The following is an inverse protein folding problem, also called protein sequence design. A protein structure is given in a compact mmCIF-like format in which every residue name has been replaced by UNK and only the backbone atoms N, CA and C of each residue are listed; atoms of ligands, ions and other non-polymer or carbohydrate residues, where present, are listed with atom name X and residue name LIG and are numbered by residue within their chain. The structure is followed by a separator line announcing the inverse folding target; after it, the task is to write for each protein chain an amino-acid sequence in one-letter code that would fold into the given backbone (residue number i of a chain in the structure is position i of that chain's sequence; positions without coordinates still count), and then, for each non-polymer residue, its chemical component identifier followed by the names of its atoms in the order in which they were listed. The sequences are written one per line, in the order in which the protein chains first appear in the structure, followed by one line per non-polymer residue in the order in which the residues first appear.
data_IF_744805703578
#
_entry.id   IF_744805703578
#
_cell.length_a   1.000
_cell.length_b   1.000
_cell.length_c   1.000
_cell.angle_alpha   90.00
_cell.angle_beta   90.00
_cell.angle_gamma   90.00
#
_symmetry.space_group_name_H-M   'P 1'
#
loop_
_entity.id
_entity.type
_entity.pdbx_description
1 polymer ?
#
# COMPACT_ATOMS: atom_id res chain seq x y z
N UNK A 1 -16.56 -8.49 30.81
CA UNK A 1 -16.73 -9.40 31.44
C UNK A 1 -17.36 -10.60 30.78
N UNK A 2 -18.74 -10.76 30.50
CA UNK A 2 -19.01 -11.84 29.63
C UNK A 2 -18.97 -12.30 29.14
N UNK A 3 -17.81 -12.27 28.04
CA UNK A 3 -16.72 -13.29 26.78
C UNK A 3 -15.92 -13.67 28.03
N UNK A 4 -15.52 -13.74 28.74
CA UNK A 4 -14.18 -14.31 29.63
C UNK A 4 -14.64 -15.58 30.15
N UNK A 5 -16.02 -14.91 30.99
CA UNK A 5 -16.85 -16.41 31.44
C UNK A 5 -17.17 -17.43 30.60
N UNK A 6 -17.70 -16.80 29.11
CA UNK A 6 -18.22 -17.83 28.22
C UNK A 6 -16.56 -18.53 27.63
N UNK A 7 -15.60 -17.54 27.24
CA UNK A 7 -14.46 -18.39 26.95
C UNK A 7 -14.11 -19.70 28.11
N UNK A 8 -13.59 -19.37 29.51
CA UNK A 8 -13.23 -20.32 30.45
C UNK A 8 -14.62 -21.29 30.47
N UNK A 9 -15.78 -21.21 29.99
CA UNK A 9 -16.73 -22.40 30.52
C UNK A 9 -16.70 -23.21 29.06
N UNK A 10 -16.09 -22.39 27.73
CA UNK A 10 -15.93 -22.81 26.47
C UNK A 10 -14.80 -24.12 26.51
N UNK A 11 -13.92 -23.50 27.08
CA UNK A 11 -12.61 -24.44 26.62
C UNK A 11 -12.19 -24.91 28.34
N UNK A 12 -12.95 -25.37 28.75
CA UNK A 12 -12.61 -26.16 30.41
C UNK A 12 -12.32 -27.41 30.79
N UNK A 13 -12.52 -28.20 28.82
CA UNK A 13 -12.03 -29.17 28.60
C UNK A 13 -11.15 -29.38 27.67
N UNK A 14 -10.42 -28.43 27.27
CA UNK A 14 -8.99 -28.31 26.41
C UNK A 14 -7.86 -27.97 26.61
N UNK A 15 -7.23 -29.29 26.84
CA UNK A 15 -6.16 -29.35 27.09
C UNK A 15 -5.12 -28.55 26.09
N UNK A 16 -4.74 -27.35 26.21
CA UNK A 16 -3.85 -26.44 25.49
C UNK A 16 -2.29 -27.22 24.94
N UNK A 17 -2.63 -27.16 23.50
CA UNK A 17 -0.36 -27.99 23.94
C UNK A 17 0.48 -27.00 24.47
N UNK A 18 1.86 -28.01 24.64
CA UNK A 18 2.85 -27.22 25.05
C UNK A 18 3.30 -26.29 23.94
N UNK A 19 3.57 -24.75 24.17
CA UNK A 19 3.96 -24.09 23.28
C UNK A 19 5.69 -23.84 23.54
N UNK A 20 6.08 -23.93 22.67
CA UNK A 20 7.79 -23.10 22.52
C UNK A 20 7.92 -22.05 22.13
N UNK A 21 8.78 -21.46 23.29
CA UNK A 21 9.30 -20.07 22.28
C UNK A 21 10.63 -20.37 21.34
N UNK A 22 10.57 -19.56 20.04
CA UNK A 22 11.27 -20.07 19.20
C UNK A 22 11.93 -18.02 18.34
N UNK A 23 13.09 -18.53 18.40
CA UNK A 23 13.92 -17.12 18.08
C UNK A 23 13.98 -18.19 16.52
N UNK A 24 13.50 -17.24 15.55
CA UNK A 24 14.05 -17.29 14.15
C UNK A 24 14.74 -16.19 13.78
N UNK A 25 16.65 -16.78 13.78
CA UNK A 25 17.29 -15.46 13.56
C UNK A 25 17.62 -15.60 11.91
N UNK A 26 16.98 -14.01 10.87
CA UNK A 26 17.45 -14.32 9.94
C UNK A 26 18.48 -13.05 9.35
N UNK A 27 19.40 -13.68 8.69
CA UNK A 27 20.53 -12.51 8.41
C UNK A 27 19.76 -12.22 6.98
N UNK A 28 19.32 -11.08 7.43
CA UNK A 28 18.09 -10.36 5.97
C UNK A 28 19.16 -9.19 5.63
N UNK A 29 19.83 -8.64 4.61
CA UNK A 29 20.45 -7.19 3.98
C UNK A 29 19.21 -6.62 4.37
N UNK A 30 19.97 -5.03 5.10
CA UNK A 30 18.79 -3.79 4.99
C UNK A 30 19.57 -2.89 4.55
N UNK A 31 18.93 -2.22 3.80
CA UNK A 31 19.40 -0.67 3.37
C UNK A 31 19.56 0.21 4.69
N UNK A 32 20.50 1.14 5.08
CA UNK A 32 21.40 1.72 5.68
C UNK A 32 20.64 3.07 5.45
N UNK A 33 20.18 3.51 4.04
CA UNK A 33 19.81 4.62 3.35
C UNK A 33 19.14 4.37 2.33
N UNK A 34 17.69 4.01 2.76
CA UNK A 34 16.13 4.28 1.87
C UNK A 34 16.42 5.13 0.78
N UNK A 35 16.49 6.99 1.28
CA UNK A 35 16.01 7.43 0.78
C UNK A 35 17.13 7.97 -0.75
N UNK A 36 18.36 7.58 -0.37
CA UNK A 36 19.78 7.38 -1.54
C UNK A 36 19.19 6.43 -2.29
N UNK A 37 18.89 5.20 -1.80
CA UNK A 37 18.67 3.84 -2.72
C UNK A 37 17.99 4.08 -3.53
N UNK A 38 16.43 4.41 -3.16
CA UNK A 38 15.59 4.86 -3.60
C UNK A 38 15.70 5.86 -4.95
N UNK A 39 16.21 7.11 -4.28
CA UNK A 39 16.98 8.11 -5.83
C UNK A 39 17.61 7.70 -6.95
N UNK A 40 18.25 7.05 -6.24
CA UNK A 40 19.14 6.00 -7.11
C UNK A 40 18.51 5.16 -8.00
N UNK A 41 17.97 4.03 -7.75
CA UNK A 41 16.61 3.48 -8.53
C UNK A 41 16.38 4.28 -9.42
N UNK A 42 15.42 4.84 -8.89
CA UNK A 42 14.34 5.97 -9.52
C UNK A 42 15.08 6.82 -10.95
N UNK A 43 16.44 7.16 -10.83
CA UNK A 43 16.84 7.62 -11.94
C UNK A 43 17.10 6.99 -13.13
N UNK A 44 17.17 5.39 -12.91
CA UNK A 44 17.59 4.30 -13.94
C UNK A 44 16.21 4.63 -14.83
N UNK A 45 15.00 4.29 -13.70
CA UNK A 45 13.72 3.76 -14.26
C UNK A 45 13.24 4.40 -15.43
N UNK A 46 13.16 3.47 -16.60
CA UNK A 46 12.27 4.27 -17.80
C UNK A 46 11.49 4.50 -17.86
N UNK A 47 10.28 4.33 -16.84
CA UNK A 47 8.67 4.84 -16.42
C UNK A 47 8.95 5.93 -16.10
N UNK A 48 10.19 6.70 -15.14
CA UNK A 48 10.06 7.62 -14.76
C UNK A 48 10.58 8.79 -15.55
N UNK A 49 11.09 8.66 -16.85
CA UNK A 49 11.62 9.21 -17.62
C UNK A 49 10.49 10.32 -18.36
N UNK A 50 8.63 9.14 -18.73
CA UNK A 50 8.30 9.44 -19.12
C UNK A 50 7.36 10.62 -18.34
N UNK A 51 7.24 10.91 -17.48
CA UNK A 51 6.74 12.18 -16.30
C UNK A 51 7.12 13.36 -17.22
N UNK A 52 6.47 14.09 -16.94
CA UNK A 52 6.98 15.33 -17.86
C UNK A 52 5.90 16.22 -16.72
N UNK A 53 6.66 17.61 -17.10
CA UNK A 53 6.03 18.63 -16.55
C UNK A 53 4.70 18.59 -16.54
N UNK A 54 3.70 19.23 -15.23
CA UNK A 54 2.59 19.12 -15.09
C UNK A 54 1.56 18.46 -14.82
N UNK A 55 2.33 17.32 -15.34
CA UNK A 55 1.60 15.72 -15.55
C UNK A 55 0.94 15.27 -13.85
N UNK A 56 -0.38 14.92 -13.93
CA UNK A 56 -0.92 14.13 -12.96
C UNK A 56 -0.05 13.24 -12.43
N UNK A 57 0.07 12.82 -11.22
CA UNK A 57 1.18 11.28 -11.10
C UNK A 57 -0.12 11.19 -9.31
N UNK A 58 -0.83 9.82 -9.40
CA UNK A 58 -1.43 9.42 -8.50
C UNK A 58 -0.80 8.34 -8.01
N UNK A 59 -0.21 8.58 -6.26
CA UNK A 59 0.62 7.40 -6.04
C UNK A 59 -0.16 6.36 -5.26
N UNK A 60 -0.49 5.19 -5.85
CA UNK A 60 -1.23 4.43 -5.11
C UNK A 60 -0.30 3.82 -3.65
N UNK A 61 -1.23 3.70 -2.85
CA UNK A 61 -0.98 3.56 -1.66
C UNK A 61 -1.33 2.09 -0.76
N UNK A 62 -0.99 0.74 -0.69
CA UNK A 62 -1.39 0.26 0.10
C UNK A 62 -1.54 0.07 1.69
N UNK A 63 -2.19 -0.63 2.62
CA UNK A 63 -2.73 -0.34 4.02
C UNK A 63 -1.07 -1.10 4.65
N UNK A 64 -0.80 -1.93 3.89
CA UNK A 64 0.46 -2.88 5.07
C UNK A 64 1.48 -2.04 5.29
N UNK A 65 2.23 -2.15 6.31
CA UNK A 65 3.13 -1.44 6.66
C UNK A 65 4.69 -2.28 5.85
N UNK A 66 5.71 -0.67 5.66
CA UNK A 66 6.38 -1.21 4.50
C UNK A 66 7.36 -0.19 5.55
N UNK A 67 8.65 -0.87 6.02
CA UNK A 67 9.57 -0.24 6.40
C UNK A 67 10.26 0.90 5.96
N UNK A 68 9.66 2.36 6.57
CA UNK A 68 10.46 4.04 6.09
C UNK A 68 9.58 4.13 4.91
N UNK A 69 7.85 3.64 5.03
CA UNK A 69 7.28 4.16 4.00
C UNK A 69 6.76 5.64 3.63
N UNK A 70 7.10 6.37 4.98
CA UNK A 70 6.99 7.67 4.81
C UNK A 70 8.12 8.35 4.14
N UNK A 71 9.07 7.94 4.05
CA UNK A 71 10.68 8.11 3.57
C UNK A 71 10.67 7.83 2.41
N UNK A 72 9.98 6.76 2.24
CA UNK A 72 10.22 6.09 0.65
C UNK A 72 8.53 7.08 -0.55
N UNK A 73 7.91 7.84 0.10
CA UNK A 73 6.57 8.79 -0.06
C UNK A 73 6.88 9.98 -0.29
N UNK A 74 7.79 10.22 0.49
CA UNK A 74 8.53 11.70 0.83
C UNK A 74 9.66 12.03 -0.34
N UNK A 75 10.63 11.05 -0.69
CA UNK A 75 11.52 11.00 -1.58
C UNK A 75 11.08 10.95 -3.05
N UNK A 76 10.08 10.28 -3.30
CA UNK A 76 9.40 10.12 -4.22
C UNK A 76 9.11 11.31 -4.69
N UNK A 77 7.72 11.76 -3.94
CA UNK A 77 7.12 12.73 -4.37
C UNK A 77 8.27 14.57 -4.32
N UNK A 78 9.29 14.30 -3.84
CA UNK A 78 10.25 15.34 -4.22
C UNK A 78 10.59 15.26 -5.36
N UNK A 79 11.23 14.10 -5.77
CA UNK A 79 11.51 13.75 -7.44
C UNK A 79 10.50 14.35 -8.36
N UNK A 80 9.33 13.72 -8.02
CA UNK A 80 8.42 13.99 -8.90
C UNK A 80 8.10 15.67 -8.83
N UNK A 81 7.86 15.79 -8.14
CA UNK A 81 7.92 17.85 -7.55
C UNK A 81 9.14 18.61 -8.76
N UNK A 82 10.41 18.26 -8.26
CA UNK A 82 11.67 18.43 -9.29
C UNK A 82 10.81 18.48 -10.13
N UNK A 83 10.68 17.55 -11.12
CA UNK A 83 10.64 17.05 -12.39
C UNK A 83 9.05 18.27 -12.89
N UNK A 84 8.72 19.05 -11.58
CA UNK A 84 7.34 19.72 -12.26
C UNK A 84 6.22 18.80 -12.45
N UNK A 85 5.89 17.87 -12.05
CA UNK A 85 4.54 17.22 -11.89
C UNK A 85 4.17 17.22 -10.76
N UNK A 86 2.29 16.91 -10.46
CA UNK A 86 1.64 17.38 -9.80
C UNK A 86 0.92 16.20 -9.04
N UNK A 87 2.06 15.76 -8.03
CA UNK A 87 1.96 14.55 -7.17
C UNK A 87 0.37 14.46 -6.19
N UNK A 88 -0.23 13.19 -6.31
CA UNK A 88 -0.94 13.21 -5.16
C UNK A 88 -1.18 11.99 -4.70
N UNK A 89 -1.55 11.31 -3.23
CA UNK A 89 -1.91 9.93 -2.97
C UNK A 89 -3.05 9.86 -3.24
N UNK A 90 -2.95 8.52 -3.34
CA UNK A 90 -4.86 7.57 -3.57
C UNK A 90 -4.63 6.15 -2.60
N UNK A 91 -5.90 5.79 -2.03
CA UNK A 91 -5.53 4.65 -0.94
C UNK A 91 -5.43 3.62 -2.15
N UNK A 92 -4.94 2.42 -1.98
CA UNK A 92 -5.40 1.59 -2.80
C UNK A 92 -5.42 -0.05 -2.04
N UNK A 93 -6.16 -0.14 -0.86
CA UNK A 93 -6.19 -0.93 0.16
C UNK A 93 -7.39 -1.70 0.31
N UNK A 94 -8.32 -1.89 -0.62
CA UNK A 94 -9.75 -2.19 -0.79
C UNK A 94 -10.80 -2.38 0.18
N UNK A 95 -11.49 -3.09 1.32
CA UNK A 95 -12.27 -2.86 2.33
C UNK A 95 -11.39 -2.66 3.56
N UNK A 96 -10.40 -2.18 3.46
CA UNK A 96 -9.81 -1.87 4.58
C UNK A 96 -10.10 0.02 5.06
N UNK A 97 -10.19 0.10 6.12
CA UNK A 97 -10.61 1.55 6.94
C UNK A 97 -12.41 1.61 6.89
N UNK A 98 -12.71 0.40 6.90
CA UNK A 98 -14.19 -0.08 7.01
C UNK A 98 -15.06 0.10 5.26
N UNK A 99 -14.31 0.29 4.73
CA UNK A 99 -14.68 0.59 2.93
C UNK A 99 -15.46 2.57 2.83
N UNK A 100 -14.51 2.99 3.51
CA UNK A 100 -14.93 4.46 3.45
C UNK A 100 -13.58 5.12 3.49
N UNK A 101 -14.06 6.24 2.18
CA UNK A 101 -13.18 7.00 2.24
C UNK A 101 -12.24 8.02 3.40
N UNK A 102 -12.81 8.29 4.39
CA UNK A 102 -12.34 8.72 5.58
C UNK A 102 -11.52 7.70 6.33
N UNK A 103 -12.17 6.28 6.63
CA UNK A 103 -11.19 5.69 6.94
C UNK A 103 -10.14 4.96 6.16
N UNK A 104 -10.07 5.23 4.90
CA UNK A 104 -8.95 4.54 4.14
C UNK A 104 -7.75 5.81 4.81
N UNK A 105 -8.25 7.31 4.17
CA UNK A 105 -7.65 8.15 4.82
C UNK A 105 -6.42 7.90 6.29
N UNK A 106 -7.26 7.55 7.37
CA UNK A 106 -7.13 7.83 8.65
C UNK A 106 -6.26 5.93 8.74
N UNK A 107 -6.45 5.20 7.89
CA UNK A 107 -5.24 4.15 7.90
C UNK A 107 -3.59 4.81 7.31
N UNK A 108 -4.12 5.45 6.50
CA UNK A 108 -2.92 5.91 5.65
C UNK A 108 -1.68 7.20 7.04
N UNK A 109 -2.61 7.99 7.85
CA UNK A 109 -2.26 8.56 9.15
C UNK A 109 -1.79 7.74 10.00
N UNK A 110 -2.45 6.55 10.35
CA UNK A 110 -1.64 5.82 11.23
C UNK A 110 -0.17 5.60 10.85
N UNK A 111 -0.21 4.83 9.47
CA UNK A 111 0.85 4.51 9.09
C UNK A 111 2.10 5.70 8.71
N UNK A 112 1.57 6.89 9.35
CA UNK A 112 2.74 8.30 9.31
C UNK A 112 2.61 8.74 7.86
N UNK A 113 1.53 8.41 6.74
CA UNK A 113 1.42 9.14 5.77
C UNK A 113 0.34 10.67 5.85
N UNK A 114 0.84 11.49 5.93
CA UNK A 114 -0.24 12.62 6.03
C UNK A 114 -0.17 14.12 5.31
N UNK A 115 -0.77 15.08 4.42
CA UNK A 115 -0.72 15.28 4.50
C UNK A 115 0.47 17.14 4.52
N UNK A 116 0.71 17.04 6.13
CA UNK A 116 1.24 18.12 6.36
C UNK A 116 2.90 17.85 6.24
N UNK A 117 3.09 16.25 6.23
CA UNK A 117 4.49 15.96 6.38
C UNK A 117 4.69 15.87 4.75
N UNK A 118 3.65 15.04 3.92
CA UNK A 118 3.78 15.06 2.40
C UNK A 118 4.02 16.39 1.13
N UNK A 119 3.29 17.36 1.92
CA UNK A 119 3.23 18.26 1.52
C UNK A 119 2.01 18.51 0.08
N UNK A 120 1.78 17.24 -0.06
CA UNK A 120 0.33 16.75 -1.20
C UNK A 120 -0.78 16.05 -0.67
N UNK A 121 -1.57 16.60 -1.90
CA UNK A 121 -3.15 15.66 -0.90
C UNK A 121 -3.31 14.38 -1.16
N UNK A 122 -3.77 14.04 0.15
CA UNK A 122 -4.45 12.30 -0.32
C UNK A 122 -5.78 12.45 -0.44
N UNK A 123 -6.02 12.06 -1.85
CA UNK A 123 -7.50 12.23 -2.11
C UNK A 123 -7.72 10.55 -2.32
N UNK A 124 -9.04 10.47 -1.12
CA UNK A 124 -9.66 9.19 -1.10
C UNK A 124 -10.80 9.21 -1.34
N UNK A 125 -11.47 8.36 -2.59
CA UNK A 125 -12.97 8.72 -2.76
C UNK A 125 -13.18 6.91 -2.96
N UNK A 126 -14.27 6.95 -3.05
CA UNK A 126 -14.90 5.20 -3.03
C UNK A 126 -15.50 4.84 -4.76
N UNK A 127 -15.50 6.35 -5.37
CA UNK A 127 -16.01 6.28 -6.98
C UNK A 127 -14.87 5.40 -7.57
N UNK A 128 -15.19 4.62 -8.48
CA UNK A 128 -14.89 3.50 -9.88
C UNK A 128 -15.29 3.68 -10.89
N UNK A 129 -14.08 3.72 -11.82
CA UNK A 129 -14.40 3.97 -13.38
C UNK A 129 -14.57 2.71 -13.63
N UNK A 130 -15.17 1.69 -14.72
CA UNK A 130 -15.39 0.36 -15.54
C UNK A 130 -14.20 0.98 -16.28
N UNK A 131 -13.03 0.01 -16.55
CA UNK A 131 -12.24 -0.05 -17.43
C UNK A 131 -12.00 -0.98 -18.66
N UNK A 132 -13.12 -1.99 -18.22
CA UNK A 132 -13.24 -2.97 -19.17
C UNK A 132 -13.73 -3.99 -18.54
N UNK A 133 -13.79 -5.26 -19.19
CA UNK A 133 -14.49 -6.56 -18.82
C UNK A 133 -13.30 -7.72 -19.32
N UNK A 134 -13.34 -8.39 -18.12
CA UNK A 134 -12.71 -9.90 -17.86
C UNK A 134 -13.15 -10.43 -18.93
N UNK A 135 -12.14 -11.79 -19.18
CA UNK A 135 -13.22 -12.89 -20.09
C UNK A 135 -13.87 -14.10 -19.32
N UNK A 136 -13.90 -13.23 -18.05
CA UNK A 136 -15.13 -14.15 -17.59
C UNK A 136 -16.50 -13.72 -17.22
N UNK A 137 -16.40 -12.17 -17.80
CA UNK A 137 -17.47 -11.34 -17.78
C UNK A 137 -18.07 -10.87 -16.61
N UNK A 138 -16.72 -10.32 -15.68
CA UNK A 138 -16.85 -9.61 -14.90
C UNK A 138 -16.66 -8.20 -15.02
N UNK A 139 -17.00 -6.95 -14.80
CA UNK A 139 -16.49 -5.61 -14.92
C UNK A 139 -14.98 -5.26 -14.50
N UNK A 140 -14.33 -4.91 -14.73
CA UNK A 140 -12.91 -4.45 -14.12
C UNK A 140 -12.87 -2.85 -13.77
N UNK A 141 -12.92 -2.74 -12.88
CA UNK A 141 -12.67 -1.25 -11.77
C UNK A 141 -11.84 -0.67 -11.24
N UNK A 142 -11.42 0.36 -11.71
CA UNK A 142 -10.47 0.98 -10.92
C UNK A 142 -10.81 2.38 -10.02
N UNK A 143 -10.32 2.62 -9.32
CA UNK A 143 -10.78 3.66 -8.15
C UNK A 143 -10.40 5.24 -9.94
N UNK A 144 -11.57 6.01 -9.37
CA UNK A 144 -11.86 7.28 -10.44
C UNK A 144 -10.80 8.25 -10.18
N UNK A 145 -10.35 8.66 -9.10
CA UNK A 145 -9.09 10.06 -9.44
C UNK A 145 -8.24 8.95 -9.79
N UNK A 146 -7.51 7.72 -9.48
CA UNK A 146 -6.20 6.95 -9.76
C UNK A 146 -6.57 7.04 -11.79
N UNK A 147 -7.43 7.10 -12.12
CA UNK A 147 -8.00 6.72 -13.41
C UNK A 147 -7.80 7.87 -14.39
N UNK A 148 -8.01 9.28 -13.85
CA UNK A 148 -8.38 10.06 -14.38
C UNK A 148 -6.87 10.94 -14.36
N UNK A 149 -5.74 10.27 -13.31
CA UNK A 149 -4.35 10.80 -13.57
C UNK A 149 -3.61 10.55 -14.73
N UNK A 150 -2.58 11.12 -15.15
CA UNK A 150 -1.82 10.77 -16.58
C UNK A 150 -0.79 9.74 -15.91
N UNK A 151 -0.45 9.52 -14.94
CA UNK A 151 0.70 8.33 -14.23
C UNK A 151 -0.09 7.96 -12.95
N UNK A 152 0.12 6.44 -12.85
CA UNK A 152 -0.22 6.08 -11.38
C UNK A 152 1.10 5.50 -11.17
N UNK A 153 1.75 5.21 -9.81
CA UNK A 153 2.71 4.79 -9.07
C UNK A 153 2.23 3.97 -7.99
N UNK A 154 2.04 2.55 -8.32
CA UNK A 154 1.98 1.90 -6.95
C UNK A 154 3.18 1.63 -5.85
N UNK A 155 2.97 1.81 -4.80
CA UNK A 155 3.74 1.15 -3.78
C UNK A 155 3.22 0.34 -2.87
N UNK A 156 3.58 -0.74 -3.19
CA UNK A 156 2.78 -1.73 -2.32
C UNK A 156 3.79 -3.02 -1.62
N UNK A 157 3.38 -3.47 -0.64
CA UNK A 157 4.69 -4.35 0.24
C UNK A 157 4.83 -5.65 -0.74
N UNK A 158 5.70 -6.47 -0.71
CA UNK A 158 6.13 -8.08 -1.14
C UNK A 158 6.38 -8.74 -0.15
N UNK A 159 5.23 -9.58 -0.26
CA UNK A 159 5.46 -11.17 0.46
C UNK A 159 4.95 -12.36 0.37
N UNK A 160 5.22 -13.18 0.76
CA UNK A 160 4.51 -14.28 0.91
C UNK A 160 2.92 -14.27 1.09
N UNK A 161 2.23 -14.77 0.64
CA UNK A 161 0.85 -15.19 0.42
C UNK A 161 0.15 -15.95 1.64
N UNK A 162 -0.92 -15.97 2.36
CA UNK A 162 -1.05 -16.85 3.66
C UNK A 162 -1.57 -18.26 3.12
N UNK A 163 -2.54 -17.88 1.73
CA UNK A 163 -2.55 -18.97 1.08
C UNK A 163 -2.30 -19.68 0.13
N UNK A 164 -2.28 -18.37 -1.02
CA UNK A 164 -1.75 -18.61 -2.02
C UNK A 164 -0.21 -18.89 -2.24
N UNK A 165 -0.23 -19.93 -3.42
CA UNK A 165 1.13 -20.74 -3.46
C UNK A 165 1.47 -20.37 -4.88
N UNK A 166 2.36 -19.41 -5.83
CA UNK A 166 2.47 -19.62 -6.94
C UNK A 166 3.97 -18.28 -7.20
N UNK A 167 4.26 -18.47 -8.72
CA UNK A 167 5.22 -17.28 -9.32
C UNK A 167 4.81 -16.24 -8.72
N UNK A 168 4.06 -15.69 -7.93
CA UNK A 168 3.63 -14.23 -7.95
C UNK A 168 2.42 -14.25 -6.94
N UNK A 169 2.23 -14.17 -5.90
CA UNK A 169 1.93 -14.05 -4.24
C UNK A 169 1.23 -12.78 -3.61
N UNK A 170 1.56 -11.70 -4.12
CA UNK A 170 1.42 -10.36 -3.59
C UNK A 170 2.33 -9.43 -4.25
N UNK A 171 1.83 -8.06 -3.63
CA UNK A 171 2.71 -6.83 -4.20
C UNK A 171 1.67 -5.93 -5.25
N UNK A 172 1.89 -5.78 -6.39
CA UNK A 172 1.20 -5.02 -7.42
C UNK A 172 0.31 -5.57 -7.96
N UNK A 173 -0.12 -7.29 -8.00
CA UNK A 173 -0.75 -8.09 -8.51
C UNK A 173 -2.23 -7.83 -7.48
N UNK A 174 -2.03 -7.47 -6.35
CA UNK A 174 -3.04 -7.42 -5.33
C UNK A 174 -3.98 -5.88 -5.37
N UNK A 175 -3.28 -5.12 -6.29
CA UNK A 175 -3.50 -3.71 -6.27
C UNK A 175 -4.14 -3.22 -7.87
N UNK A 176 -4.14 -4.24 -8.57
CA UNK A 176 -4.38 -4.45 -9.81
C UNK A 176 -5.39 -5.30 -9.84
#
# INVERSE_FOLDING_TARGET
MKDRELFERLLKEVELPDFSLMEMRQDQPQLTDIKAALAEELKHCTAMRKIKKDDTVAIAMGSREINGLADIAETLIGILKEKGAAPFIVPAMGSHGGATAQGQKDVLYHLGITEERLGVRIASSMETEEIGTSNQGFPVCMDSLAFHADHIIPIARIKAHTEFRGPYESGILKML
#
